data_IF_580826532097
#
_entry.id   IF_580826532097
#
_cell.length_a   1.000
_cell.length_b   1.000
_cell.length_c   1.000
_cell.angle_alpha   90.00
_cell.angle_beta   90.00
_cell.angle_gamma   90.00
#
_symmetry.space_group_name_H-M   'P 1'
#
loop_
_entity.id
_entity.type
_entity.pdbx_description
1 polymer ?
#
# COMPACT_ATOMS: atom_id res chain seq x y z
N UNK A 1 -6.68 3.55 5.68
CA UNK A 1 -7.11 4.93 6.50
C UNK A 1 -6.22 5.57 6.86
N UNK A 2 -6.28 6.90 7.21
CA UNK A 2 -5.10 7.83 7.43
C UNK A 2 -5.37 7.71 9.26
N UNK A 3 -3.67 8.60 9.48
CA UNK A 3 -3.41 8.44 10.74
C UNK A 3 -4.63 9.16 11.29
N UNK A 4 -5.59 9.81 10.93
CA UNK A 4 -6.57 10.25 11.45
C UNK A 4 -7.93 9.86 11.22
N UNK A 5 -7.71 9.06 10.84
CA UNK A 5 -9.11 7.89 11.08
C UNK A 5 -9.84 7.99 9.55
N UNK A 6 -9.62 8.58 8.59
CA UNK A 6 -9.84 9.18 7.56
C UNK A 6 -10.26 8.19 6.58
N UNK A 7 -10.57 7.33 6.11
CA UNK A 7 -11.15 6.67 4.57
C UNK A 7 -10.75 6.85 3.10
N UNK A 8 -9.27 6.93 2.68
CA UNK A 8 -9.25 7.65 1.46
C UNK A 8 -8.84 6.39 0.64
N UNK A 9 -8.95 5.23 0.41
CA UNK A 9 -9.24 4.27 -0.68
C UNK A 9 -9.64 5.04 -1.74
N UNK A 10 -11.00 5.85 -1.99
CA UNK A 10 -11.35 6.12 -3.27
C UNK A 10 -9.93 7.16 -3.55
N UNK A 11 -9.53 7.96 -2.91
CA UNK A 11 -8.46 9.11 -3.74
C UNK A 11 -7.04 8.52 -4.50
N UNK A 12 -7.09 6.74 -4.03
CA UNK A 12 -5.93 6.20 -4.28
C UNK A 12 -5.82 5.31 -5.51
N UNK A 13 -7.26 5.70 -6.04
CA UNK A 13 -7.68 4.75 -7.38
C UNK A 13 -7.91 3.13 -7.15
N UNK A 14 -7.60 2.29 -8.09
CA UNK A 14 -7.94 1.49 -8.39
C UNK A 14 -6.70 0.41 -7.81
N UNK A 15 -5.35 1.03 -8.76
CA UNK A 15 -4.10 0.40 -8.65
C UNK A 15 -3.56 -0.01 -7.06
N UNK A 16 -3.47 0.48 -6.55
CA UNK A 16 -3.01 0.36 -4.99
C UNK A 16 -3.60 -0.37 -4.23
N UNK A 17 -5.11 -0.09 -4.07
CA UNK A 17 -5.63 -1.20 -3.70
C UNK A 17 -5.84 -2.45 -3.91
N UNK A 18 -6.01 -2.76 -5.45
CA UNK A 18 -5.64 -4.13 -5.93
C UNK A 18 -4.67 -4.65 -6.17
N UNK A 19 -3.73 -4.35 -6.23
CA UNK A 19 -2.05 -4.61 -5.54
C UNK A 19 -2.27 -5.20 -3.85
N UNK A 20 -2.67 -4.39 -3.37
CA UNK A 20 -2.89 -4.92 -1.69
C UNK A 20 -3.83 -6.08 -1.60
N UNK A 21 -4.89 -6.11 -2.25
CA UNK A 21 -5.87 -6.83 -2.33
C UNK A 21 -5.22 -8.61 -2.55
N UNK A 22 -4.33 -8.69 -4.21
CA UNK A 22 -3.88 -9.82 -4.18
C UNK A 22 -2.59 -9.86 -3.31
N UNK A 23 -2.49 -9.51 -2.16
CA UNK A 23 -1.66 -10.21 -0.61
C UNK A 23 -2.46 -11.57 -0.38
N UNK A 24 -1.76 -12.39 -0.37
CA UNK A 24 -2.62 -14.09 0.25
C UNK A 24 -2.65 -13.92 1.81
N UNK A 25 -3.98 -12.92 1.99
CA UNK A 25 -3.98 -12.44 3.76
C UNK A 25 -5.33 -12.41 3.72
N UNK A 26 -6.25 -12.75 5.02
CA UNK A 26 -7.22 -12.57 5.61
C UNK A 26 -7.39 -11.08 5.57
N UNK A 27 -6.82 -11.08 6.85
CA UNK A 27 -7.32 -9.87 7.27
C UNK A 27 -5.39 -8.87 7.40
N UNK A 28 -4.73 -7.84 6.82
CA UNK A 28 -3.43 -7.32 7.59
C UNK A 28 -3.36 -5.60 7.80
N UNK A 29 -3.10 -5.18 8.86
CA UNK A 29 -2.87 -3.88 9.15
C UNK A 29 -1.30 -3.44 8.80
N UNK A 30 -1.46 -2.67 7.50
CA UNK A 30 -0.09 -2.36 6.92
C UNK A 30 0.22 -0.90 7.03
N UNK A 31 1.03 -0.73 7.61
CA UNK A 31 1.95 0.54 8.07
C UNK A 31 2.46 0.80 6.08
N UNK A 32 2.31 2.46 6.07
CA UNK A 32 3.02 2.52 4.43
C UNK A 32 2.53 3.98 3.91
N UNK A 33 3.77 4.51 3.64
CA UNK A 33 3.69 5.91 2.48
C UNK A 33 3.01 5.81 1.18
N UNK A 34 2.54 6.57 0.25
CA UNK A 34 2.33 6.60 -1.10
C UNK A 34 2.78 8.01 -1.30
N UNK A 35 3.61 7.77 -2.41
CA UNK A 35 4.65 8.73 -3.35
C UNK A 35 4.19 8.78 -4.70
N UNK A 36 4.77 10.08 -5.38
CA UNK A 36 4.82 10.14 -6.71
C UNK A 36 6.52 10.16 -6.75
N UNK A 37 6.83 9.22 -7.83
CA UNK A 37 8.09 9.20 -8.18
C UNK A 37 8.25 10.35 -9.32
N UNK A 38 9.61 10.93 -9.29
CA UNK A 38 10.07 11.62 -10.08
C UNK A 38 10.98 10.67 -11.58
N UNK A 39 11.20 11.11 -12.20
CA UNK A 39 11.93 10.22 -13.87
C UNK A 39 13.39 9.62 -12.86
N UNK A 40 13.95 10.33 -11.58
CA UNK A 40 15.08 9.54 -11.59
C UNK A 40 15.14 9.16 -10.24
N UNK A 41 13.76 8.17 -9.78
CA UNK A 41 13.24 7.43 -8.51
C UNK A 41 13.15 8.69 -7.42
N UNK A 42 13.28 9.84 -7.44
CA UNK A 42 13.34 10.41 -6.19
C UNK A 42 11.90 10.94 -5.96
N UNK A 43 11.33 10.90 -4.47
CA UNK A 43 9.91 11.23 -4.47
C UNK A 43 9.40 12.64 -4.67
N UNK A 44 8.28 12.94 -5.34
CA UNK A 44 7.99 14.23 -5.37
C UNK A 44 6.72 14.68 -4.34
N UNK A 45 7.26 15.43 -3.80
CA UNK A 45 5.68 16.05 -2.72
C UNK A 45 4.48 16.88 -3.31
N UNK A 46 5.09 17.74 -4.23
CA UNK A 46 4.04 18.69 -4.84
C UNK A 46 3.41 17.53 -5.59
N UNK A 47 4.67 16.90 -6.64
CA UNK A 47 3.59 16.22 -7.92
C UNK A 47 2.34 15.25 -7.03
N UNK A 48 2.80 14.79 -5.90
CA UNK A 48 1.98 14.06 -5.58
C UNK A 48 0.37 14.63 -4.93
N UNK A 49 0.51 15.56 -4.08
CA UNK A 49 -0.14 17.17 -4.10
C UNK A 49 -1.24 17.44 -5.04
N UNK A 50 -0.35 17.47 -6.53
CA UNK A 50 -1.29 18.06 -7.88
C UNK A 50 -2.33 16.79 -8.17
N UNK A 51 -1.64 15.86 -8.16
CA UNK A 51 -2.46 14.51 -8.63
C UNK A 51 -3.32 13.61 -7.70
N UNK A 52 -3.49 14.00 -6.46
CA UNK A 52 -4.35 14.43 -4.91
C UNK A 52 -5.50 14.88 -5.61
N UNK A 53 -4.85 16.04 -5.70
CA UNK A 53 -5.96 17.23 -5.94
C UNK A 53 -6.92 17.04 -7.64
N UNK A 54 -6.03 16.26 -8.43
CA UNK A 54 -6.74 16.28 -9.87
C UNK A 54 -7.32 14.78 -10.09
N UNK A 55 -7.53 14.11 -9.01
CA UNK A 55 -8.29 12.55 -8.97
C UNK A 55 -7.29 12.03 -9.55
N UNK A 56 -6.08 11.86 -9.82
CA UNK A 56 -5.04 11.29 -10.88
C UNK A 56 -4.25 10.39 -9.93
N UNK A 57 -4.42 9.01 -10.57
CA UNK A 57 -3.92 7.86 -9.57
C UNK A 57 -2.86 6.82 -10.03
N UNK A 58 -2.66 7.15 -11.45
CA UNK A 58 -1.52 5.89 -12.40
C UNK A 58 -0.70 6.17 -11.98
N UNK A 59 0.43 7.22 -10.86
CA UNK A 59 1.16 8.12 -10.79
C UNK A 59 1.60 7.50 -9.13
N UNK A 60 0.89 6.50 -8.60
CA UNK A 60 1.14 6.29 -7.27
C UNK A 60 1.51 4.88 -6.99
N UNK A 61 2.85 5.12 -5.98
CA UNK A 61 3.74 3.87 -5.48
C UNK A 61 3.09 4.00 -3.42
N UNK A 62 3.29 2.96 -3.62
CA UNK A 62 3.19 2.26 -2.35
C UNK A 62 4.06 2.04 -1.62
N UNK A 63 4.78 2.78 -0.95
CA UNK A 63 5.52 1.82 0.03
C UNK A 63 5.42 1.53 2.01
N UNK A 64 5.31 -0.06 1.48
CA UNK A 64 5.04 -0.36 2.91
C UNK A 64 6.24 -0.45 4.15
N UNK A 65 5.98 -0.16 5.17
CA UNK A 65 7.27 -0.09 5.93
C UNK A 65 6.57 -0.53 7.60
N UNK A 66 7.42 -1.29 8.07
CA UNK A 66 7.15 -2.13 9.58
C UNK A 66 5.96 -3.23 9.68
N UNK A 67 6.09 -3.53 10.93
CA UNK A 67 5.45 -4.78 11.34
C UNK A 67 3.60 -5.33 10.46
N UNK A 68 3.72 -6.42 9.77
CA UNK A 68 2.97 -7.01 9.52
C UNK A 68 2.27 -7.49 10.70
N UNK A 69 0.93 -6.78 11.32
CA UNK A 69 -0.17 -7.80 12.19
C UNK A 69 -0.86 -8.29 11.09
N UNK A 70 -0.24 -9.79 11.06
CA UNK A 70 -1.70 -10.72 9.98
C UNK A 70 -2.15 -11.21 11.33
N UNK A 71 -3.81 -11.22 11.15
CA UNK A 71 -4.75 -11.92 11.48
C UNK A 71 -4.98 -12.33 10.74
N UNK A 72 -4.42 -13.89 11.26
CA UNK A 72 -4.76 -15.21 10.30
C UNK A 72 -6.23 -15.65 10.91
N UNK A 73 -7.67 -15.58 10.18
CA UNK A 73 -9.02 -16.27 10.96
C UNK A 73 -8.47 -17.35 10.37
N UNK A 74 -8.17 -18.26 11.05
CA UNK A 74 -8.78 -19.71 10.19
C UNK A 74 -8.12 -20.49 9.21
N UNK A 75 -6.84 -20.92 9.64
CA UNK A 75 -6.85 -22.69 8.62
C UNK A 75 -5.53 -23.16 10.14
N UNK A 76 -5.84 -24.10 10.72
CA UNK A 76 -5.10 -24.99 11.50
C UNK A 76 -3.57 -24.96 11.06
N UNK A 77 -2.75 -25.25 11.89
CA UNK A 77 -1.42 -25.29 12.06
C UNK A 77 -0.44 -25.90 10.87
N UNK A 78 0.59 -24.77 10.63
CA UNK A 78 1.90 -25.11 10.38
C UNK A 78 2.83 -23.98 9.62
N UNK A 79 3.45 -23.53 10.46
CA UNK A 79 4.86 -23.00 9.82
C UNK A 79 5.22 -21.54 9.33
N UNK A 80 5.78 -20.35 9.91
CA UNK A 80 6.10 -19.25 10.06
C UNK A 80 7.18 -19.58 8.52
N UNK A 81 6.45 -19.25 7.52
CA UNK A 81 7.54 -18.43 6.27
C UNK A 81 7.23 -17.21 5.90
N UNK A 82 8.07 -16.59 6.23
CA UNK A 82 8.37 -14.96 5.78
C UNK A 82 8.33 -14.74 4.57
N UNK A 83 7.47 -14.65 3.52
CA UNK A 83 7.35 -14.27 2.13
C UNK A 83 7.88 -12.83 1.53
N UNK A 84 9.36 -13.01 1.14
CA UNK A 84 9.55 -12.11 0.66
C UNK A 84 9.93 -12.18 -0.91
N UNK A 85 9.26 -11.44 -1.93
CA UNK A 85 9.19 -11.51 -3.40
C UNK A 85 9.95 -10.16 -3.63
N UNK A 86 11.31 -9.88 -4.43
CA UNK A 86 11.20 -8.84 -5.00
C UNK A 86 10.47 -9.13 -6.13
N UNK A 87 10.14 -7.85 -6.82
CA UNK A 87 9.44 -8.11 -8.13
C UNK A 87 10.71 -7.32 -8.87
N UNK A 88 11.22 -7.65 -9.77
CA UNK A 88 12.01 -7.63 -11.14
C UNK A 88 11.44 -7.28 -12.16
#
# INVERSE_FOLDING_TARGET
MTRRGLDWTHKFGTNVPDALKALAVDTAIIDGEIVVETRTGASDFSALQADLHDHRSDRFTFYGFDRWIHRLVGLGKRGGLAYSRRLS
#
